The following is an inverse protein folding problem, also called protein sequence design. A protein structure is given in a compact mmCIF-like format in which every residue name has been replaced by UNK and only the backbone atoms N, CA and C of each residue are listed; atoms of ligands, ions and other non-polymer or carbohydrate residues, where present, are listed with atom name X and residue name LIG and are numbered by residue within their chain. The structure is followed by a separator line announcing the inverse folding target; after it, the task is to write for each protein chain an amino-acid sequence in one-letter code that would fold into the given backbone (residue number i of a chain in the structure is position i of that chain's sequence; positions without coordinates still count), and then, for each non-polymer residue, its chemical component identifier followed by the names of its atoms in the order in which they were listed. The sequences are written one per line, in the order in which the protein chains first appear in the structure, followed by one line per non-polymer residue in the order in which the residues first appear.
data_IF_560644315910
#
_entry.id   IF_560644315910
#
_cell.length_a   1.000
_cell.length_b   1.000
_cell.length_c   1.000
_cell.angle_alpha   90.00
_cell.angle_beta   90.00
_cell.angle_gamma   90.00
#
_symmetry.space_group_name_H-M   'P 1'
#
loop_
_entity.id
_entity.type
_entity.pdbx_description
1 polymer ?
#
# COMPACT_ATOMS: atom_id res chain seq x y z
N UNK A 1 -44.01 -63.05 -28.67
CA UNK A 1 -42.90 -63.47 -29.53
C UNK A 1 -42.30 -62.12 -30.16
N UNK A 2 -41.06 -61.34 -29.83
CA UNK A 2 -40.69 -61.12 -30.94
C UNK A 2 -40.91 -60.00 -32.39
N UNK A 3 -41.25 -58.43 -32.10
CA UNK A 3 -40.39 -57.80 -32.90
C UNK A 3 -40.35 -56.35 -32.97
N UNK A 4 -39.27 -56.03 -31.89
CA UNK A 4 -38.56 -54.61 -31.55
C UNK A 4 -38.25 -53.66 -32.57
N UNK A 5 -39.03 -52.40 -33.24
CA UNK A 5 -38.70 -51.83 -33.95
C UNK A 5 -37.35 -51.19 -34.00
N UNK A 6 -36.58 -51.16 -35.39
CA UNK A 6 -35.85 -49.92 -35.21
C UNK A 6 -36.14 -48.78 -35.78
N UNK A 7 -36.10 -47.85 -35.10
CA UNK A 7 -36.00 -46.56 -35.53
C UNK A 7 -34.63 -45.65 -34.68
N UNK A 8 -33.70 -45.49 -35.40
CA UNK A 8 -32.18 -44.73 -35.40
C UNK A 8 -32.52 -43.22 -35.12
N UNK A 9 -33.35 -41.93 -34.41
CA UNK A 9 -33.39 -41.03 -34.77
C UNK A 9 -32.47 -40.23 -34.13
N UNK A 10 -31.80 -39.42 -35.07
CA UNK A 10 -30.57 -38.42 -34.92
C UNK A 10 -30.35 -38.08 -33.96
N UNK A 11 -28.78 -37.92 -33.13
CA UNK A 11 -28.32 -36.92 -32.29
C UNK A 11 -28.97 -35.36 -32.42
N UNK A 12 -29.41 -35.22 -31.85
CA UNK A 12 -29.67 -33.10 -31.98
C UNK A 12 -28.78 -32.74 -30.35
N UNK A 13 -27.30 -33.19 -30.36
CA UNK A 13 -26.59 -32.13 -29.34
C UNK A 13 -26.79 -30.53 -29.78
N UNK A 14 -27.84 -30.07 -29.30
CA UNK A 14 -27.37 -28.26 -29.34
C UNK A 14 -28.45 -28.16 -28.46
N UNK A 15 -27.99 -28.50 -27.39
CA UNK A 15 -28.80 -28.22 -25.56
C UNK A 15 -27.94 -26.81 -25.62
N UNK A 16 -28.27 -25.95 -25.62
CA UNK A 16 -27.59 -24.94 -25.25
C UNK A 16 -27.14 -24.73 -23.97
N UNK A 17 -25.53 -24.88 -24.13
CA UNK A 17 -24.48 -23.87 -23.02
C UNK A 17 -24.73 -22.52 -23.74
N UNK A 18 -26.00 -21.71 -23.47
CA UNK A 18 -25.49 -20.42 -23.20
C UNK A 18 -25.73 -20.15 -21.73
N UNK A 19 -24.29 -20.79 -20.81
CA UNK A 19 -24.11 -20.05 -19.63
C UNK A 19 -23.31 -19.00 -20.20
N UNK A 20 -24.16 -17.73 -19.92
CA UNK A 20 -24.19 -16.35 -20.33
C UNK A 20 -22.46 -16.36 -21.12
N UNK A 21 -22.30 -16.44 -22.73
CA UNK A 21 -20.29 -16.16 -22.73
C UNK A 21 -20.66 -14.44 -22.75
N UNK A 22 -20.23 -13.68 -21.24
CA UNK A 22 -19.80 -12.72 -21.13
C UNK A 22 -18.52 -11.97 -22.39
N UNK A 23 -19.18 -11.21 -22.97
CA UNK A 23 -18.60 -10.75 -24.23
C UNK A 23 -16.78 -10.11 -23.22
N UNK A 24 -15.99 -10.29 -24.28
CA UNK A 24 -14.62 -9.16 -23.39
C UNK A 24 -14.81 -7.81 -23.09
N UNK A 25 -15.97 -7.25 -23.12
CA UNK A 25 -16.21 -5.56 -23.13
C UNK A 25 -17.34 -5.71 -21.76
N UNK A 26 -17.92 -6.64 -21.27
CA UNK A 26 -18.32 -7.16 -20.33
C UNK A 26 -17.65 -7.73 -19.06
N UNK A 27 -16.71 -8.12 -19.68
CA UNK A 27 -15.14 -8.99 -18.13
C UNK A 27 -14.72 -7.87 -18.01
N UNK A 28 -14.15 -6.98 -18.91
CA UNK A 28 -13.22 -5.58 -18.88
C UNK A 28 -14.37 -4.98 -17.72
N UNK A 29 -15.54 -4.58 -17.90
CA UNK A 29 -16.33 -3.80 -17.10
C UNK A 29 -15.91 -4.22 -15.63
N UNK A 30 -16.08 -5.59 -15.56
CA UNK A 30 -16.70 -6.38 -14.39
C UNK A 30 -15.13 -6.26 -13.40
N UNK A 31 -14.14 -6.43 -14.26
CA UNK A 31 -12.40 -6.45 -13.89
C UNK A 31 -12.33 -4.76 -13.22
N UNK A 32 -12.84 -4.06 -13.59
CA UNK A 32 -12.52 -2.41 -13.42
C UNK A 32 -13.49 -2.08 -12.41
N UNK A 33 -14.72 -2.82 -12.04
CA UNK A 33 -15.43 -2.56 -11.33
C UNK A 33 -14.62 -3.29 -10.01
N UNK A 34 -13.96 -4.76 -10.02
CA UNK A 34 -13.48 -5.33 -8.72
C UNK A 34 -12.57 -4.46 -8.25
N UNK A 35 -11.63 -3.79 -9.51
CA UNK A 35 -10.20 -2.98 -8.90
C UNK A 35 -10.65 -1.59 -8.41
N UNK A 36 -12.06 -0.82 -8.52
CA UNK A 36 -12.67 0.49 -7.98
C UNK A 36 -12.13 0.86 -6.63
N UNK A 37 -11.88 -0.33 -5.51
CA UNK A 37 -10.97 -0.25 -3.92
C UNK A 37 -9.44 0.43 -4.86
N UNK A 38 -9.07 0.24 -5.87
CA UNK A 38 -7.56 0.30 -6.46
C UNK A 38 -7.58 2.03 -6.68
N UNK A 39 -8.80 2.12 -7.60
CA UNK A 39 -8.80 3.38 -8.25
C UNK A 39 -9.06 4.56 -7.49
N UNK A 40 -10.41 4.29 -6.00
CA UNK A 40 -9.95 5.50 -5.20
C UNK A 40 -9.09 5.61 -4.36
N UNK A 41 -8.23 4.27 -4.16
CA UNK A 41 -7.01 4.53 -3.30
C UNK A 41 -6.12 5.27 -4.00
N UNK A 42 -5.67 5.31 -5.18
CA UNK A 42 -4.95 6.01 -6.27
C UNK A 42 -5.47 7.49 -6.06
N UNK A 43 -7.04 7.56 -6.17
CA UNK A 43 -7.63 9.15 -6.02
C UNK A 43 -7.28 10.03 -4.65
N UNK A 44 -7.54 9.22 -3.67
CA UNK A 44 -6.86 9.25 -2.21
C UNK A 44 -5.48 9.79 -2.06
N UNK A 45 -4.49 8.74 -2.02
CA UNK A 45 -3.24 9.34 -2.71
C UNK A 45 -2.74 10.13 -3.41
N UNK A 46 -3.35 10.58 -4.81
CA UNK A 46 -2.96 11.74 -5.41
C UNK A 46 -3.21 13.56 -4.26
N UNK A 47 -4.96 12.98 -3.95
CA UNK A 47 -5.27 14.39 -2.85
C UNK A 47 -3.96 14.64 -1.64
N UNK A 48 -3.82 13.24 -0.94
CA UNK A 48 -3.11 13.55 0.07
C UNK A 48 -1.36 13.82 -0.32
N UNK A 49 -0.82 13.33 -1.69
CA UNK A 49 0.78 13.69 -2.29
C UNK A 49 0.61 15.53 -2.45
N UNK A 50 -0.87 15.99 -3.15
CA UNK A 50 -0.86 17.39 -3.72
C UNK A 50 -0.82 18.24 -2.37
N UNK A 51 -1.09 17.99 -0.80
CA UNK A 51 -1.35 18.72 0.02
C UNK A 51 0.05 18.55 1.33
N UNK A 52 0.76 17.29 1.12
CA UNK A 52 1.87 16.97 1.44
C UNK A 52 2.80 17.64 2.10
N UNK A 53 3.49 18.66 1.00
CA UNK A 53 4.16 20.19 1.30
C UNK A 53 3.61 20.95 2.20
N UNK A 54 2.41 21.37 1.81
CA UNK A 54 1.92 22.29 2.78
C UNK A 54 1.81 21.96 4.46
N UNK A 55 1.30 20.75 4.26
CA UNK A 55 1.86 19.98 5.89
C UNK A 55 2.50 20.34 6.28
N UNK A 56 3.69 19.66 5.39
CA UNK A 56 5.20 19.80 6.04
C UNK A 56 5.87 21.15 6.44
N UNK A 57 5.30 22.67 5.68
CA UNK A 57 5.76 24.06 5.67
C UNK A 57 4.83 23.94 7.18
N UNK A 58 3.65 23.44 7.01
CA UNK A 58 2.51 24.44 8.11
C UNK A 58 3.64 23.74 10.05
N UNK A 59 4.27 22.21 9.80
CA UNK A 59 4.36 21.96 10.58
C UNK A 59 5.68 22.13 11.01
N UNK A 60 7.06 22.46 10.09
CA UNK A 60 7.81 23.57 10.78
C UNK A 60 7.50 24.81 11.03
N UNK A 61 6.23 25.97 10.55
CA UNK A 61 6.00 26.98 11.25
C UNK A 61 5.86 26.99 12.47
N UNK A 62 4.83 25.51 12.75
CA UNK A 62 4.21 25.57 14.35
C UNK A 62 5.28 25.30 15.21
N UNK A 63 6.32 24.32 14.77
CA UNK A 63 7.38 24.22 15.71
C UNK A 63 8.05 25.53 15.74
N UNK A 64 8.69 26.29 15.16
CA UNK A 64 9.88 27.05 14.99
C UNK A 64 9.35 29.07 15.13
N UNK A 65 8.43 28.99 14.59
CA UNK A 65 7.64 30.12 15.22
C UNK A 65 5.94 30.50 15.64
N UNK A 66 5.89 29.21 16.40
CA UNK A 66 4.90 28.90 17.01
C UNK A 66 5.11 29.04 18.90
N UNK A 67 4.53 29.93 19.63
CA UNK A 67 4.89 29.89 20.70
C UNK A 67 4.45 28.46 21.60
N UNK A 68 4.60 28.11 22.77
CA UNK A 68 5.16 26.66 22.64
C UNK A 68 3.23 26.57 23.23
N UNK A 69 3.21 27.24 24.23
CA UNK A 69 1.84 27.72 24.99
C UNK A 69 0.30 27.30 23.74
N UNK A 70 0.51 28.00 22.60
CA UNK A 70 -0.10 27.99 21.48
C UNK A 70 -0.11 27.03 20.89
N UNK A 71 1.20 26.08 20.82
CA UNK A 71 0.88 25.28 19.68
C UNK A 71 -0.05 24.22 19.43
N UNK A 72 -0.67 23.49 20.50
CA UNK A 72 -1.59 22.72 20.55
C UNK A 72 -2.92 23.11 19.89
N UNK A 73 -3.60 24.69 19.86
CA UNK A 73 -4.61 25.09 19.63
C UNK A 73 -4.01 25.57 17.78
N UNK A 74 -3.05 26.15 17.40
CA UNK A 74 -2.28 25.77 16.24
C UNK A 74 -2.66 24.95 15.42
N UNK A 75 -2.22 23.59 15.80
CA UNK A 75 -2.09 22.67 15.48
C UNK A 75 -3.11 22.06 15.06
N UNK A 76 -4.19 22.16 15.83
CA UNK A 76 -5.38 21.60 15.51
C UNK A 76 -6.39 22.20 14.70
N UNK A 77 -6.17 23.56 15.00
CA UNK A 77 -6.70 24.56 13.48
C UNK A 77 -6.06 24.10 11.92
N UNK A 78 -4.73 23.77 12.31
CA UNK A 78 -4.07 23.29 10.64
C UNK A 78 -4.54 22.24 10.27
N UNK A 79 -4.89 21.44 11.43
CA UNK A 79 -5.06 19.82 10.83
C UNK A 79 -6.73 19.79 10.57
N UNK A 80 -7.53 20.65 11.10
CA UNK A 80 -8.93 20.94 10.59
C UNK A 80 -8.71 21.80 9.10
N UNK A 81 -8.18 22.72 8.93
CA UNK A 81 -7.77 23.01 7.55
C UNK A 81 -7.34 21.79 6.03
N UNK A 82 -6.50 21.05 6.28
CA UNK A 82 -6.04 19.81 5.99
C UNK A 82 -7.09 18.91 5.44
N UNK A 83 -7.93 18.37 6.81
CA UNK A 83 -9.40 17.46 6.72
C UNK A 83 -10.30 17.97 5.69
N UNK A 84 -10.78 19.45 6.25
CA UNK A 84 -11.72 20.15 5.01
C UNK A 84 -11.17 20.31 3.91
N UNK A 85 -9.91 20.33 3.46
CA UNK A 85 -9.15 20.50 1.75
C UNK A 85 -9.50 18.44 1.54
N UNK A 86 -9.58 17.85 2.36
CA UNK A 86 -9.24 16.14 1.69
C UNK A 86 -10.37 15.77 1.36
N UNK A 87 -11.22 16.53 2.48
CA UNK A 87 -12.95 16.55 2.51
C UNK A 87 -14.03 16.85 1.32
N UNK A 88 -13.23 17.78 1.11
CA UNK A 88 -13.45 18.76 -0.48
C UNK A 88 -13.53 18.25 -1.59
N UNK A 89 -11.60 18.13 -1.56
CA UNK A 89 -10.98 17.48 -2.96
C UNK A 89 -10.99 16.61 -3.15
N UNK A 90 -10.82 15.13 -1.75
CA UNK A 90 -11.35 13.76 -2.61
C UNK A 90 -12.52 13.46 -3.25
N UNK A 91 -13.71 13.84 -2.91
CA UNK A 91 -15.13 13.28 -3.57
C UNK A 91 -14.71 13.61 -5.46
N UNK A 92 -14.51 15.04 -5.20
CA UNK A 92 -13.86 15.59 -7.09
C UNK A 92 -13.03 14.89 -7.79
N UNK A 93 -11.63 14.41 -6.96
CA UNK A 93 -10.69 13.44 -7.32
C UNK A 93 -11.38 12.10 -7.93
N UNK A 94 -11.75 11.46 -6.89
CA UNK A 94 -12.09 10.09 -7.07
C UNK A 94 -13.17 10.20 -7.85
N UNK A 95 -14.61 10.84 -7.73
CA UNK A 95 -15.45 10.00 -9.06
C UNK A 95 -14.95 10.75 -10.51
N UNK A 96 -13.28 11.52 -10.72
CA UNK A 96 -13.14 11.86 -11.60
C UNK A 96 -12.31 10.32 -12.15
N UNK A 97 -11.35 10.19 -11.04
CA UNK A 97 -10.89 9.10 -11.34
C UNK A 97 -11.58 7.80 -11.81
N UNK A 98 -12.66 7.21 -10.83
CA UNK A 98 -13.57 6.28 -11.28
C UNK A 98 -14.52 6.86 -12.88
N UNK A 99 -14.38 7.91 -13.44
CA UNK A 99 -15.40 7.83 -14.49
C UNK A 99 -14.37 7.76 -15.84
N UNK A 100 -12.98 7.95 -15.66
CA UNK A 100 -12.04 8.10 -16.80
C UNK A 100 -11.32 6.62 -16.91
N UNK A 101 -11.56 6.11 -15.49
CA UNK A 101 -11.22 4.49 -15.77
C UNK A 101 -11.19 3.50 -16.40
N UNK A 102 -12.66 4.12 -16.99
CA UNK A 102 -13.08 2.07 -18.35
C UNK A 102 -12.41 3.52 -19.90
N UNK A 103 -12.37 4.51 -19.91
CA UNK A 103 -11.06 5.23 -21.26
C UNK A 103 -9.89 4.59 -21.16
N UNK A 104 -9.81 5.10 -20.06
CA UNK A 104 -7.90 4.89 -20.08
C UNK A 104 -7.35 3.31 -19.62
N UNK A 105 -8.36 2.52 -19.63
CA UNK A 105 -7.77 1.42 -18.46
C UNK A 105 -8.57 -0.10 -19.52
N UNK A 106 -9.67 0.27 -20.09
CA UNK A 106 -10.67 -0.71 -21.21
C UNK A 106 -9.85 -1.00 -22.14
N UNK A 107 -8.94 0.01 -22.70
CA UNK A 107 -8.29 -0.38 -23.86
C UNK A 107 -7.23 -1.55 -23.54
N UNK A 108 -6.43 -1.25 -22.32
CA UNK A 108 -5.21 -1.90 -22.13
C UNK A 108 -5.58 -3.55 -21.84
N UNK A 109 -6.62 -3.28 -21.33
CA UNK A 109 -7.16 -4.89 -20.73
C UNK A 109 -7.73 -5.12 -21.74
N UNK A 110 -7.86 -4.72 -22.90
CA UNK A 110 -8.57 -5.32 -24.11
C UNK A 110 -7.61 -5.73 -25.63
N UNK A 111 -6.32 -4.70 -25.41
CA UNK A 111 -4.83 -5.41 -26.22
C UNK A 111 -4.09 -6.23 -25.55
N UNK A 112 -3.88 -6.62 -24.39
CA UNK A 112 -2.72 -7.13 -23.52
C UNK A 112 -4.01 -8.75 -22.77
N UNK A 113 -4.74 -8.54 -22.71
CA UNK A 113 -5.62 -10.34 -22.43
C UNK A 113 -6.44 -10.55 -23.42
N UNK A 114 -6.68 -12.09 -23.92
CA UNK A 114 -7.41 -13.05 -24.44
C UNK A 114 -8.61 -12.44 -23.56
N UNK A 115 -9.60 -13.21 -24.28
CA UNK A 115 -10.91 -13.45 -23.24
C UNK A 115 -10.98 -14.25 -22.43
N UNK A 116 -10.58 -15.31 -22.68
CA UNK A 116 -9.90 -16.71 -21.76
C UNK A 116 -9.64 -16.76 -20.88
N UNK A 117 -7.97 -15.58 -20.82
CA UNK A 117 -7.39 -15.06 -19.64
C UNK A 117 -8.21 -14.14 -18.73
N UNK A 118 -9.13 -13.47 -19.39
CA UNK A 118 -9.82 -12.28 -18.29
C UNK A 118 -11.03 -12.97 -17.92
N UNK A 119 -11.63 -14.06 -17.98
CA UNK A 119 -11.90 -15.09 -17.76
C UNK A 119 -11.55 -15.97 -16.28
N UNK A 120 -10.90 -16.32 -16.90
CA UNK A 120 -9.63 -16.87 -15.90
C UNK A 120 -9.30 -16.20 -14.70
N UNK A 121 -8.85 -14.70 -14.95
CA UNK A 121 -8.63 -14.18 -14.13
C UNK A 121 -9.90 -13.58 -13.34
N UNK A 122 -10.60 -13.22 -13.58
CA UNK A 122 -11.73 -13.08 -13.73
C UNK A 122 -12.67 -14.17 -12.13
N UNK A 123 -12.73 -15.06 -12.40
CA UNK A 123 -12.99 -16.29 -11.79
C UNK A 123 -12.32 -16.87 -11.13
N UNK A 124 -10.74 -16.40 -10.88
CA UNK A 124 -9.66 -16.85 -9.85
C UNK A 124 -9.97 -15.49 -8.25
N UNK A 125 -10.04 -14.09 -9.37
CA UNK A 125 -9.99 -13.17 -8.31
C UNK A 125 -11.32 -13.46 -7.44
N UNK A 126 -12.39 -14.10 -7.90
CA UNK A 126 -13.75 -13.79 -7.13
C UNK A 126 -13.90 -15.35 -5.95
N UNK A 127 -12.84 -16.55 -6.56
CA UNK A 127 -12.82 -17.19 -6.04
C UNK A 127 -12.81 -17.27 -4.13
N UNK A 128 -13.22 -17.82 -3.69
CA UNK A 128 -13.17 -18.38 -2.15
C UNK A 128 -11.51 -18.51 -1.73
N UNK A 129 -10.75 -19.33 -2.38
CA UNK A 129 -9.31 -20.09 -2.68
C UNK A 129 -8.42 -18.60 -2.68
N UNK A 130 -9.11 -17.40 -3.33
CA UNK A 130 -8.30 -16.09 -3.63
C UNK A 130 -8.51 -15.35 -2.57
N UNK A 131 -9.34 -14.95 -1.66
CA UNK A 131 -9.61 -14.57 -0.84
C UNK A 131 -9.34 -15.37 0.39
N UNK A 132 -9.21 -16.59 0.82
CA UNK A 132 -8.28 -17.08 1.58
C UNK A 132 -6.84 -17.04 1.68
N UNK A 133 -6.13 -17.03 0.10
CA UNK A 133 -4.90 -16.21 0.19
C UNK A 133 -4.61 -14.79 0.88
N UNK A 134 -5.39 -14.07 0.16
CA UNK A 134 -5.23 -12.50 0.54
C UNK A 134 -5.56 -12.75 2.42
N UNK A 135 -6.07 -13.33 2.72
CA UNK A 135 -6.38 -13.19 4.50
C UNK A 135 -4.95 -13.92 4.75
N UNK A 136 -4.80 -14.96 4.08
CA UNK A 136 -3.86 -15.86 4.49
C UNK A 136 -1.68 -14.80 4.58
N UNK A 137 -1.94 -14.32 3.42
CA UNK A 137 -0.87 -13.25 2.88
C UNK A 137 0.11 -12.49 4.03
N UNK A 138 -0.77 -11.55 5.03
CA UNK A 138 -0.24 -11.26 6.16
C UNK A 138 0.60 -11.69 7.15
N UNK A 139 -0.46 -13.24 7.44
CA UNK A 139 0.30 -14.00 8.25
C UNK A 139 1.61 -14.45 7.94
N UNK A 140 1.68 -14.76 7.12
CA UNK A 140 2.95 -15.92 6.19
C UNK A 140 3.81 -14.62 6.53
N UNK A 141 3.72 -13.28 6.19
CA UNK A 141 4.99 -12.25 6.15
C UNK A 141 4.67 -12.15 7.63
N UNK A 142 4.19 -12.23 8.67
CA UNK A 142 4.60 -11.93 9.87
C UNK A 142 5.27 -13.02 10.64
N UNK A 143 4.90 -14.42 9.87
CA UNK A 143 5.36 -15.63 10.87
C UNK A 143 7.01 -15.38 10.06
N UNK A 144 7.34 -15.26 8.44
CA UNK A 144 8.89 -15.06 8.04
C UNK A 144 9.48 -13.68 9.13
N UNK A 145 8.46 -12.90 9.04
CA UNK A 145 9.61 -11.48 9.76
C UNK A 145 9.76 -11.94 11.18
N UNK A 146 9.20 -12.66 11.83
CA UNK A 146 9.65 -12.77 13.51
C UNK A 146 10.53 -13.88 13.27
N UNK A 147 10.70 -15.29 12.53
CA UNK A 147 11.46 -15.83 12.29
C UNK A 147 13.17 -15.16 11.70
N UNK A 148 12.96 -15.01 10.69
CA UNK A 148 14.06 -13.65 9.76
C UNK A 148 14.58 -12.55 11.46
N UNK A 149 13.89 -12.04 11.99
CA UNK A 149 14.41 -11.14 13.21
C UNK A 149 15.00 -12.00 13.99
N UNK A 150 14.10 -12.91 14.73
CA UNK A 150 15.13 -13.92 15.35
C UNK A 150 16.45 -14.16 14.88
N UNK A 151 16.58 -15.06 13.98
CA UNK A 151 17.84 -15.38 13.44
C UNK A 151 18.99 -14.50 12.92
N UNK A 152 18.67 -13.48 12.61
CA UNK A 152 19.22 -12.08 12.29
C UNK A 152 20.19 -11.29 12.96
N UNK A 153 19.05 -11.63 14.79
CA UNK A 153 19.27 -10.29 15.76
C UNK A 153 20.83 -10.25 16.17
N UNK A 154 21.67 -11.34 16.33
CA UNK A 154 22.93 -11.16 16.88
C UNK A 154 24.00 -11.10 16.21
N UNK A 155 23.36 -10.74 14.60
CA UNK A 155 24.60 -10.52 13.69
C UNK A 155 24.18 -9.33 13.44
N UNK A 156 22.67 -8.44 13.21
CA UNK A 156 22.77 -7.02 12.97
C UNK A 156 22.97 -5.99 14.32
N UNK A 157 22.60 -5.97 15.19
CA UNK A 157 22.65 -5.20 16.85
C UNK A 157 24.19 -4.94 16.56
N UNK A 158 25.13 -5.80 16.51
CA UNK A 158 26.92 -5.07 16.65
C UNK A 158 26.74 -4.04 15.64
N UNK A 159 26.14 -4.33 13.69
CA UNK A 159 26.25 -3.55 13.17
C UNK A 159 25.38 -2.23 13.75
N UNK A 160 24.44 -2.25 14.38
CA UNK A 160 23.43 -1.03 14.09
C UNK A 160 24.51 -0.03 15.40
N UNK A 161 24.99 -0.82 16.81
CA UNK A 161 25.59 0.13 17.33
C UNK A 161 26.62 0.85 16.66
N UNK A 162 27.57 0.10 15.56
CA UNK A 162 28.49 0.58 14.96
C UNK A 162 27.97 1.86 14.41
N UNK A 163 26.62 1.71 13.34
CA UNK A 163 26.12 2.65 12.71
C UNK A 163 25.96 3.96 13.47
N UNK A 164 25.44 3.48 15.01
CA UNK A 164 24.89 4.89 15.63
C UNK A 164 26.36 5.37 15.63
N UNK A 165 27.25 4.67 16.40
CA UNK A 165 28.70 5.84 16.77
C UNK A 165 29.26 6.26 15.51
N UNK A 166 29.30 5.97 14.56
CA UNK A 166 29.68 6.28 13.46
C UNK A 166 29.15 8.03 12.87
N UNK A 167 27.58 7.98 12.66
CA UNK A 167 26.85 8.63 12.73
C UNK A 167 26.67 9.87 13.78
N UNK A 168 27.01 9.60 15.12
CA UNK A 168 27.11 10.49 15.92
C UNK A 168 28.73 11.26 15.98
N UNK A 169 29.68 10.55 15.36
CA UNK A 169 31.34 11.18 14.99
C UNK A 169 30.88 11.96 13.61
N UNK A 170 30.28 11.07 12.95
CA UNK A 170 30.39 12.33 11.66
C UNK A 170 29.11 13.31 11.77
N UNK A 171 28.30 13.99 12.77
CA UNK A 171 27.32 14.98 13.46
C UNK A 171 28.09 15.83 14.29
N UNK A 172 29.32 15.00 14.85
CA UNK A 172 29.89 16.35 15.80
C UNK A 172 29.46 15.51 17.71
N UNK A 173 28.51 14.98 17.66
CA UNK A 173 27.83 14.89 18.70
C UNK A 173 29.00 13.81 19.69
N UNK A 174 28.66 14.35 21.19
CA UNK A 174 29.58 13.88 22.17
C UNK A 174 29.37 11.78 22.13
N UNK A 175 30.09 11.21 21.63
CA UNK A 175 29.88 9.74 21.46
C UNK A 175 30.25 9.36 22.71
N UNK A 176 29.53 8.71 23.31
CA UNK A 176 29.20 8.12 24.95
C UNK A 176 30.98 6.83 24.80
N UNK A 177 32.16 7.26 25.16
CA UNK A 177 33.13 6.04 25.12
C UNK A 177 34.37 7.35 25.55
N UNK A 178 34.51 8.54 25.08
CA UNK A 178 36.13 9.16 25.22
C UNK A 178 36.17 9.36 26.42
N UNK A 179 37.20 8.68 27.36
CA UNK A 179 37.73 8.44 28.63
C UNK A 179 38.00 10.10 29.11
N UNK A 180 37.85 10.62 30.11
CA UNK A 180 38.44 11.39 30.53
C UNK A 180 39.68 11.79 30.48
N UNK A 181 40.29 13.11 29.77
CA UNK A 181 41.58 13.43 29.63
C UNK A 181 41.87 13.66 31.36
N UNK A 182 42.93 12.66 31.72
CA UNK A 182 43.54 13.01 32.77
C UNK A 182 44.12 14.22 33.09
N UNK A 183 43.59 15.08 33.86
CA UNK A 183 43.81 16.48 34.98
C UNK A 183 45.16 16.36 34.94
N UNK A 184 46.75 16.66 34.43
CA UNK A 184 47.74 16.71 35.09
C UNK A 184 47.63 17.15 36.72
N UNK A 185 48.69 16.51 37.16
CA UNK A 185 48.50 16.95 38.93
C UNK A 185 49.28 18.12 38.84
N UNK A 186 48.54 19.63 39.63
CA UNK A 186 49.43 20.47 40.32
C UNK A 186 50.74 20.28 41.25
N UNK A 187 51.90 20.80 41.15
CA UNK A 187 53.07 20.20 41.72
C UNK A 187 52.81 21.45 43.19
N UNK A 188 53.14 20.57 44.59
CA UNK A 188 52.85 21.18 45.63
C UNK A 188 54.12 22.15 45.41
N UNK A 189 53.55 23.36 46.40
CA UNK A 189 53.61 24.88 46.77
C UNK A 189 55.53 24.71 48.05
N UNK A 190 56.31 25.25 47.66
CA UNK A 190 57.08 25.50 48.46
C UNK A 190 57.16 26.84 49.45
N UNK A 191 57.45 26.78 50.43
CA UNK A 191 57.56 27.67 51.85
C UNK A 191 58.00 29.44 51.06
#
# INVERSE_FOLDING_TARGET
MKKIKFALLAVALAGSSAAMAQDKPAMVKQFLDLQRPGIEALARGLVEQSSAPIAQAGSQYLQTQVPAEKREAAAKAADAELKKYFDDAYPIVRDKAVALAPDALGPILRDNFSEEELRQLLAWINSPLSKKYQELNPKMQTALTEKLVAETRSSIEPKMRTLDANVAKALGAPTEGAPPAKSAPKAPAKK
#
